data_IF_956830038115
#
_entry.id   IF_956830038115
#
_cell.length_a   1.000
_cell.length_b   1.000
_cell.length_c   1.000
_cell.angle_alpha   90.00
_cell.angle_beta   90.00
_cell.angle_gamma   90.00
#
_symmetry.space_group_name_H-M   'P 1'
#
loop_
_entity.id
_entity.type
_entity.pdbx_description
1 polymer ?
2 non-polymer ?
3 water ?
#
# COMPACT_ATOMS: atom_id res chain seq x y z
N UNK A 4 -12.76 8.60 -26.11
CA UNK A 4 -12.02 8.05 -24.95
C UNK A 4 -10.72 7.37 -25.39
N UNK A 5 -9.64 7.67 -24.68
CA UNK A 5 -8.37 7.00 -24.93
C UNK A 5 -8.36 5.58 -24.35
N UNK A 6 -7.79 4.66 -25.12
CA UNK A 6 -7.76 3.25 -24.77
C UNK A 6 -6.39 2.87 -24.22
N UNK A 7 -6.38 2.07 -23.16
CA UNK A 7 -5.15 1.71 -22.46
C UNK A 7 -4.89 0.21 -22.47
N UNK A 8 -3.66 -0.16 -22.84
CA UNK A 8 -3.18 -1.53 -22.67
C UNK A 8 -2.28 -1.59 -21.44
N UNK A 9 -2.66 -2.41 -20.47
CA UNK A 9 -1.87 -2.64 -19.27
C UNK A 9 -0.97 -3.85 -19.49
N UNK A 10 0.34 -3.63 -19.42
CA UNK A 10 1.34 -4.68 -19.66
C UNK A 10 1.99 -5.04 -18.33
N UNK A 11 1.84 -6.29 -17.92
CA UNK A 11 2.20 -6.68 -16.56
C UNK A 11 2.50 -8.18 -16.35
N UNK A 12 3.51 -8.45 -15.54
CA UNK A 12 3.76 -9.78 -15.02
C UNK A 12 3.01 -10.01 -13.70
N UNK A 13 2.41 -8.94 -13.18
CA UNK A 13 1.78 -8.96 -11.86
C UNK A 13 0.27 -8.74 -11.97
N UNK A 14 -0.48 -9.83 -12.10
CA UNK A 14 -1.93 -9.75 -12.24
C UNK A 14 -2.58 -10.90 -11.47
N UNK A 15 -3.78 -10.67 -10.89
CA UNK A 15 -4.56 -11.77 -10.33
C UNK A 15 -4.78 -12.90 -11.35
N UNK A 16 -5.12 -14.12 -10.88
CA UNK A 16 -5.51 -14.51 -9.52
C UNK A 16 -4.39 -14.60 -8.48
N UNK A 17 -3.13 -14.50 -8.92
CA UNK A 17 -1.99 -14.47 -8.00
C UNK A 17 -2.14 -13.35 -6.98
N UNK A 18 -1.83 -13.65 -5.72
CA UNK A 18 -1.97 -12.70 -4.62
C UNK A 18 -0.67 -11.90 -4.43
N UNK A 19 -0.79 -10.59 -4.26
CA UNK A 19 0.36 -9.73 -4.00
C UNK A 19 0.05 -8.25 -4.02
N UNK A 20 1.05 -7.45 -3.66
CA UNK A 20 0.93 -5.99 -3.59
C UNK A 20 0.58 -5.33 -4.91
N UNK A 21 1.38 -5.60 -5.95
CA UNK A 21 1.16 -5.00 -7.27
C UNK A 21 -0.10 -5.56 -7.93
N UNK A 22 -0.40 -6.83 -7.68
CA UNK A 22 -1.64 -7.46 -8.15
C UNK A 22 -2.88 -6.72 -7.64
N UNK A 23 -2.89 -6.38 -6.35
CA UNK A 23 -3.99 -5.66 -5.73
C UNK A 23 -4.08 -4.22 -6.24
N UNK A 24 -2.91 -3.60 -6.38
CA UNK A 24 -2.76 -2.24 -6.92
C UNK A 24 -3.40 -2.11 -8.30
N UNK A 25 -3.06 -3.02 -9.21
CA UNK A 25 -3.56 -2.97 -10.58
C UNK A 25 -5.03 -3.35 -10.67
N UNK A 26 -5.43 -4.43 -10.01
CA UNK A 26 -6.84 -4.83 -9.93
C UNK A 26 -7.74 -3.65 -9.53
N UNK A 27 -7.37 -2.95 -8.46
CA UNK A 27 -8.22 -1.89 -7.91
C UNK A 27 -8.16 -0.59 -8.73
N UNK A 28 -7.01 -0.25 -9.30
CA UNK A 28 -6.92 0.90 -10.20
C UNK A 28 -7.68 0.69 -11.51
N UNK A 29 -7.56 -0.50 -12.09
CA UNK A 29 -8.27 -0.82 -13.35
C UNK A 29 -9.79 -0.74 -13.16
N UNK A 30 -10.26 -1.20 -12.00
CA UNK A 30 -11.69 -1.22 -11.67
C UNK A 30 -12.31 0.18 -11.60
N UNK A 31 -11.48 1.21 -11.43
CA UNK A 31 -11.95 2.60 -11.38
C UNK A 31 -12.20 3.19 -12.77
N UNK A 32 -11.69 2.52 -13.80
CA UNK A 32 -11.79 3.02 -15.17
C UNK A 32 -12.94 2.38 -15.94
N UNK A 33 -13.30 3.00 -17.07
CA UNK A 33 -14.27 2.43 -18.00
C UNK A 33 -13.70 1.12 -18.55
N UNK A 34 -14.37 -0.02 -18.28
CA UNK A 34 -13.87 -1.33 -18.72
C UNK A 34 -13.69 -1.44 -20.23
N UNK A 35 -14.49 -0.71 -20.99
CA UNK A 35 -14.38 -0.69 -22.45
C UNK A 35 -13.10 0.01 -22.95
N UNK A 36 -12.47 0.79 -22.06
CA UNK A 36 -11.24 1.52 -22.40
C UNK A 36 -9.97 0.85 -21.87
N UNK A 37 -10.12 -0.36 -21.34
CA UNK A 37 -9.01 -1.09 -20.72
C UNK A 37 -8.84 -2.47 -21.36
N UNK A 38 -7.59 -2.79 -21.71
CA UNK A 38 -7.18 -4.14 -22.10
C UNK A 38 -5.94 -4.51 -21.29
N UNK A 39 -5.90 -5.75 -20.79
CA UNK A 39 -4.73 -6.22 -20.04
C UNK A 39 -3.97 -7.28 -20.82
N UNK A 40 -2.64 -7.15 -20.83
CA UNK A 40 -1.72 -8.15 -21.37
C UNK A 40 -0.87 -8.67 -20.20
N UNK A 41 -1.17 -9.89 -19.75
CA UNK A 41 -0.58 -10.43 -18.54
C UNK A 41 -0.02 -11.85 -18.71
N UNK A 42 1.02 -12.17 -17.94
CA UNK A 42 1.57 -13.52 -17.88
C UNK A 42 0.56 -14.50 -17.28
N UNK A 43 0.85 -15.79 -17.40
CA UNK A 43 -0.04 -16.85 -16.92
C UNK A 43 0.72 -17.84 -16.03
N UNK A 44 0.30 -17.96 -14.78
CA UNK A 44 0.95 -18.85 -13.82
C UNK A 44 0.27 -20.21 -13.75
N UNK A 45 -1.06 -20.20 -13.75
CA UNK A 45 -1.87 -21.41 -13.87
C UNK A 45 -3.03 -21.13 -14.83
N UNK A 46 -3.07 -21.89 -15.92
CA UNK A 46 -4.01 -21.64 -17.03
C UNK A 46 -5.49 -21.66 -16.65
N UNK A 47 -5.93 -22.74 -15.97
CA UNK A 47 -7.33 -22.87 -15.57
C UNK A 47 -7.76 -21.81 -14.53
N UNK A 48 -6.86 -21.50 -13.60
CA UNK A 48 -7.12 -20.49 -12.58
C UNK A 48 -7.22 -19.09 -13.19
N UNK A 49 -6.37 -18.80 -14.17
CA UNK A 49 -6.40 -17.52 -14.90
C UNK A 49 -7.68 -17.38 -15.71
N UNK A 50 -8.06 -18.43 -16.43
CA UNK A 50 -9.31 -18.44 -17.20
C UNK A 50 -10.52 -18.21 -16.32
N UNK A 51 -10.53 -18.86 -15.15
CA UNK A 51 -11.63 -18.73 -14.19
C UNK A 51 -11.75 -17.31 -13.64
N UNK A 52 -10.61 -16.68 -13.35
CA UNK A 52 -10.59 -15.31 -12.86
C UNK A 52 -11.02 -14.30 -13.92
N UNK A 53 -10.45 -14.45 -15.13
CA UNK A 53 -10.74 -13.54 -16.24
C UNK A 53 -12.21 -13.55 -16.65
N UNK A 54 -12.84 -14.71 -16.49
CA UNK A 54 -14.27 -14.90 -16.76
C UNK A 54 -15.16 -14.01 -15.86
N UNK A 55 -14.64 -13.60 -14.72
CA UNK A 55 -15.41 -12.77 -13.76
C UNK A 55 -15.34 -11.28 -14.08
N UNK A 56 -14.41 -10.89 -14.95
CA UNK A 56 -14.14 -9.48 -15.23
C UNK A 56 -15.02 -8.91 -16.36
N UNK A 57 -15.24 -7.59 -16.33
CA UNK A 57 -15.99 -6.91 -17.39
C UNK A 57 -15.08 -6.21 -18.41
N UNK A 58 -13.77 -6.46 -18.30
CA UNK A 58 -12.79 -5.99 -19.28
C UNK A 58 -11.92 -7.15 -19.79
N UNK A 59 -11.31 -6.96 -20.96
CA UNK A 59 -10.55 -8.02 -21.63
C UNK A 59 -9.16 -8.22 -21.04
N UNK A 60 -8.81 -9.49 -20.81
CA UNK A 60 -7.45 -9.88 -20.43
C UNK A 60 -6.90 -10.82 -21.49
N UNK A 61 -5.79 -10.42 -22.10
CA UNK A 61 -5.06 -11.25 -23.06
C UNK A 61 -3.90 -11.91 -22.33
N UNK A 62 -3.97 -13.23 -22.21
CA UNK A 62 -2.99 -13.98 -21.43
C UNK A 62 -1.78 -14.41 -22.26
N UNK A 63 -0.60 -14.02 -21.81
CA UNK A 63 0.68 -14.45 -22.36
C UNK A 63 0.99 -15.84 -21.78
N UNK A 64 1.12 -16.86 -22.64
CA UNK A 64 1.24 -18.26 -22.18
C UNK A 64 2.61 -18.60 -21.57
N UNK A 65 3.18 -17.65 -20.85
CA UNK A 65 4.45 -17.83 -20.15
C UNK A 65 4.27 -17.50 -18.67
N UNK A 66 4.97 -18.25 -17.82
CA UNK A 66 4.89 -18.09 -16.37
C UNK A 66 5.43 -16.74 -15.90
N UNK A 67 6.40 -16.20 -16.64
CA UNK A 67 6.98 -14.89 -16.37
C UNK A 67 6.98 -14.09 -17.68
N UNK A 68 6.43 -12.87 -17.63
CA UNK A 68 6.54 -11.97 -18.77
C UNK A 68 7.82 -11.16 -18.65
N UNK A 69 8.69 -11.31 -19.65
CA UNK A 69 10.00 -10.67 -19.65
C UNK A 69 10.15 -9.77 -20.88
N UNK A 70 11.00 -8.73 -20.79
CA UNK A 70 11.25 -7.92 -21.98
C UNK A 70 12.10 -8.67 -23.00
N UNK A 71 11.45 -9.28 -23.99
CA UNK A 71 12.10 -10.06 -25.03
C UNK A 71 11.47 -9.69 -26.37
N UNK A 72 12.17 -9.95 -27.50
CA UNK A 72 11.60 -9.66 -28.82
C UNK A 72 10.21 -10.26 -29.05
N UNK A 73 9.99 -11.50 -28.61
CA UNK A 73 8.69 -12.16 -28.81
C UNK A 73 7.57 -11.49 -28.01
N UNK A 74 7.87 -11.14 -26.75
CA UNK A 74 6.90 -10.42 -25.91
C UNK A 74 6.59 -9.04 -26.48
N UNK A 75 7.63 -8.32 -26.91
CA UNK A 75 7.48 -7.00 -27.51
C UNK A 75 6.65 -7.04 -28.79
N UNK A 76 6.87 -8.08 -29.60
CA UNK A 76 6.10 -8.29 -30.84
C UNK A 76 4.62 -8.49 -30.55
N UNK A 77 4.31 -9.33 -29.56
CA UNK A 77 2.95 -9.61 -29.15
C UNK A 77 2.26 -8.36 -28.62
N UNK A 78 2.99 -7.58 -27.82
CA UNK A 78 2.50 -6.30 -27.31
C UNK A 78 2.19 -5.34 -28.46
N UNK A 79 3.10 -5.26 -29.42
CA UNK A 79 2.96 -4.39 -30.57
C UNK A 79 1.72 -4.70 -31.41
N UNK A 80 1.42 -5.97 -31.60
CA UNK A 80 0.26 -6.37 -32.40
C UNK A 80 -1.07 -6.09 -31.70
N UNK A 81 -1.08 -6.18 -30.37
CA UNK A 81 -2.26 -5.82 -29.57
C UNK A 81 -2.51 -4.32 -29.66
N UNK A 82 -1.45 -3.53 -29.54
CA UNK A 82 -1.52 -2.07 -29.66
C UNK A 82 -2.24 -1.65 -30.94
N UNK A 83 -1.85 -2.27 -32.06
CA UNK A 83 -2.44 -1.96 -33.36
C UNK A 83 -3.85 -2.54 -33.55
N UNK A 84 -4.06 -3.78 -33.09
CA UNK A 84 -5.36 -4.45 -33.26
C UNK A 84 -6.46 -3.83 -32.40
N UNK A 85 -6.14 -3.47 -31.16
CA UNK A 85 -7.11 -2.87 -30.25
C UNK A 85 -7.11 -1.34 -30.32
N UNK A 86 -6.34 -0.78 -31.26
CA UNK A 86 -6.21 0.68 -31.43
C UNK A 86 -5.86 1.38 -30.12
N UNK A 87 -4.76 0.92 -29.51
CA UNK A 87 -4.34 1.39 -28.19
C UNK A 87 -3.66 2.77 -28.24
N UNK A 88 -4.13 3.66 -27.36
CA UNK A 88 -3.58 5.00 -27.22
C UNK A 88 -2.50 5.05 -26.13
N UNK A 89 -2.80 4.46 -24.97
CA UNK A 89 -1.87 4.44 -23.83
C UNK A 89 -1.34 3.04 -23.58
N UNK A 90 -0.05 2.95 -23.31
CA UNK A 90 0.55 1.71 -22.82
C UNK A 90 1.05 1.93 -21.40
N UNK A 91 0.47 1.18 -20.47
CA UNK A 91 0.77 1.32 -19.05
C UNK A 91 1.48 0.07 -18.53
N UNK A 92 2.76 0.22 -18.22
CA UNK A 92 3.52 -0.84 -17.56
C UNK A 92 3.24 -0.76 -16.07
N UNK A 93 2.50 -1.75 -15.56
CA UNK A 93 2.07 -1.78 -14.16
C UNK A 93 3.21 -1.72 -13.17
N UNK A 94 4.35 -2.26 -13.58
CA UNK A 94 5.59 -2.15 -12.82
C UNK A 94 6.69 -1.77 -13.81
N UNK A 95 7.43 -0.72 -13.48
CA UNK A 95 8.41 -0.14 -14.41
C UNK A 95 9.57 -1.08 -14.74
N UNK A 96 10.26 -1.57 -13.71
CA UNK A 96 11.44 -2.41 -13.92
C UNK A 96 11.09 -3.90 -13.80
N UNK A 97 11.45 -4.71 -14.82
CA UNK A 97 12.13 -4.35 -16.07
C UNK A 97 11.25 -4.21 -17.33
N UNK A 98 9.94 -4.45 -17.24
CA UNK A 98 9.09 -4.53 -18.45
C UNK A 98 8.99 -3.24 -19.27
N UNK A 99 9.10 -2.08 -18.61
CA UNK A 99 9.04 -0.79 -19.31
C UNK A 99 10.25 -0.53 -20.22
N UNK A 100 11.19 -1.48 -20.26
CA UNK A 100 12.25 -1.47 -21.26
C UNK A 100 11.71 -1.76 -22.67
N UNK A 101 10.44 -2.15 -22.74
CA UNK A 101 9.73 -2.34 -24.01
C UNK A 101 8.97 -1.07 -24.45
N UNK A 102 9.21 0.05 -23.78
CA UNK A 102 8.50 1.30 -24.07
C UNK A 102 8.78 1.84 -25.47
N UNK A 103 10.02 1.64 -25.95
CA UNK A 103 10.40 2.00 -27.31
C UNK A 103 9.53 1.32 -28.35
N UNK A 104 9.33 0.02 -28.18
CA UNK A 104 8.48 -0.78 -29.07
C UNK A 104 7.04 -0.29 -29.04
N UNK A 105 6.56 0.11 -27.86
CA UNK A 105 5.21 0.63 -27.69
C UNK A 105 4.98 1.89 -28.54
N UNK A 106 5.94 2.81 -28.52
CA UNK A 106 5.89 4.01 -29.36
C UNK A 106 6.03 3.67 -30.85
N UNK A 107 6.88 2.71 -31.18
CA UNK A 107 7.04 2.22 -32.54
C UNK A 107 5.73 1.63 -33.10
N UNK A 108 5.00 0.93 -32.23
CA UNK A 108 3.74 0.28 -32.59
C UNK A 108 2.59 1.29 -32.76
N UNK A 109 2.81 2.53 -32.33
CA UNK A 109 1.86 3.61 -32.58
C UNK A 109 1.18 4.20 -31.35
N UNK A 110 1.56 3.75 -30.17
CA UNK A 110 1.04 4.32 -28.92
C UNK A 110 1.52 5.77 -28.75
N UNK A 111 0.60 6.63 -28.33
CA UNK A 111 0.87 8.07 -28.21
C UNK A 111 1.29 8.49 -26.80
N UNK A 112 1.14 7.57 -25.84
CA UNK A 112 1.56 7.81 -24.47
C UNK A 112 2.00 6.51 -23.79
N UNK A 113 3.16 6.56 -23.15
CA UNK A 113 3.66 5.44 -22.37
C UNK A 113 3.74 5.83 -20.89
N UNK A 114 3.10 5.01 -20.05
CA UNK A 114 3.10 5.22 -18.61
C UNK A 114 3.75 4.01 -17.95
N UNK A 115 4.56 4.27 -16.92
CA UNK A 115 5.11 3.19 -16.09
C UNK A 115 4.98 3.54 -14.60
N UNK A 116 4.52 2.58 -13.81
CA UNK A 116 4.32 2.77 -12.38
C UNK A 116 5.46 2.17 -11.56
N UNK A 117 6.04 2.98 -10.69
CA UNK A 117 7.04 2.49 -9.73
C UNK A 117 6.36 2.14 -8.43
N UNK A 118 7.02 1.31 -7.63
CA UNK A 118 6.49 0.91 -6.33
C UNK A 118 7.58 1.02 -5.26
N UNK A 119 8.08 -0.11 -4.78
CA UNK A 119 9.15 -0.11 -3.77
C UNK A 119 10.52 -0.46 -4.34
N UNK A 120 10.55 -1.41 -5.26
CA UNK A 120 11.80 -2.00 -5.75
C UNK A 120 12.76 -1.04 -6.45
N UNK A 121 12.22 -0.05 -7.16
CA UNK A 121 13.03 0.90 -7.93
C UNK A 121 14.02 1.71 -7.08
N UNK A 122 13.73 1.85 -5.79
CA UNK A 122 14.64 2.50 -4.84
C UNK A 122 15.98 1.76 -4.80
N UNK A 123 15.91 0.43 -4.66
CA UNK A 123 17.11 -0.41 -4.66
C UNK A 123 17.83 -0.42 -6.00
N UNK A 124 17.06 -0.26 -7.08
CA UNK A 124 17.61 -0.20 -8.45
C UNK A 124 18.48 1.04 -8.67
N UNK A 125 18.23 2.10 -7.92
CA UNK A 125 19.00 3.34 -8.04
C UNK A 125 20.36 3.29 -7.33
N UNK A 126 20.65 2.15 -6.69
CA UNK A 126 21.85 1.99 -5.87
C UNK A 126 23.00 1.28 -6.59
N UNK A 127 22.70 0.60 -7.68
CA UNK A 127 23.72 -0.14 -8.45
C UNK A 127 23.94 0.52 -9.83
N UNK A 128 25.19 0.47 -10.34
CA UNK A 128 25.52 1.11 -11.62
C UNK A 128 24.70 0.60 -12.80
N UNK A 129 24.57 -0.71 -12.91
CA UNK A 129 23.84 -1.34 -14.00
C UNK A 129 22.33 -1.12 -13.96
N UNK A 130 21.74 -1.35 -12.79
CA UNK A 130 20.30 -1.18 -12.60
C UNK A 130 19.88 0.28 -12.74
N UNK A 131 20.79 1.18 -12.37
CA UNK A 131 20.57 2.62 -12.52
C UNK A 131 20.53 3.02 -14.00
N UNK A 132 21.39 2.40 -14.81
CA UNK A 132 21.40 2.63 -16.24
C UNK A 132 20.11 2.13 -16.91
N UNK A 133 19.57 1.03 -16.39
CA UNK A 133 18.28 0.50 -16.85
C UNK A 133 17.14 1.47 -16.53
N UNK A 134 17.19 2.06 -15.34
CA UNK A 134 16.21 3.07 -14.92
C UNK A 134 16.24 4.29 -15.83
N UNK A 135 17.45 4.71 -16.25
CA UNK A 135 17.59 5.83 -17.18
C UNK A 135 16.99 5.51 -18.54
N UNK A 136 17.22 4.28 -19.03
CA UNK A 136 16.69 3.83 -20.31
C UNK A 136 15.17 3.83 -20.30
N UNK A 137 14.59 3.38 -19.18
CA UNK A 137 13.15 3.44 -18.97
C UNK A 137 12.67 4.90 -19.00
N UNK A 138 13.35 5.74 -18.23
CA UNK A 138 13.00 7.17 -18.14
C UNK A 138 12.99 7.89 -19.48
N UNK A 139 13.94 7.57 -20.35
CA UNK A 139 14.06 8.22 -21.65
C UNK A 139 12.94 7.86 -22.63
N UNK A 140 12.27 6.73 -22.38
CA UNK A 140 11.24 6.22 -23.29
C UNK A 140 9.82 6.28 -22.72
N UNK A 141 9.72 6.63 -21.44
CA UNK A 141 8.43 6.73 -20.75
C UNK A 141 7.99 8.19 -20.63
N UNK A 142 6.71 8.46 -20.93
CA UNK A 142 6.18 9.81 -20.89
C UNK A 142 5.73 10.20 -19.48
N UNK A 143 5.14 9.25 -18.77
CA UNK A 143 4.66 9.47 -17.41
C UNK A 143 5.17 8.38 -16.47
N UNK A 144 5.94 8.78 -15.47
CA UNK A 144 6.38 7.85 -14.44
C UNK A 144 5.63 8.13 -13.15
N UNK A 145 4.89 7.14 -12.66
CA UNK A 145 4.15 7.30 -11.41
C UNK A 145 4.94 6.78 -10.21
N UNK A 146 4.70 7.38 -9.05
CA UNK A 146 5.39 7.04 -7.81
C UNK A 146 4.39 7.02 -6.65
N UNK A 147 4.71 6.25 -5.61
CA UNK A 147 3.80 6.06 -4.47
C UNK A 147 3.95 7.11 -3.35
N UNK A 148 5.15 7.67 -3.19
CA UNK A 148 5.41 8.70 -2.17
C UNK A 148 6.50 9.67 -2.61
N UNK A 149 6.49 10.86 -2.01
CA UNK A 149 7.55 11.83 -2.24
C UNK A 149 8.91 11.28 -1.80
N UNK A 150 8.89 10.40 -0.81
CA UNK A 150 10.10 9.70 -0.36
C UNK A 150 10.73 8.85 -1.47
N UNK A 151 9.94 7.94 -2.06
CA UNK A 151 10.46 7.06 -3.12
C UNK A 151 10.94 7.87 -4.31
N UNK A 152 10.17 8.90 -4.67
CA UNK A 152 10.56 9.82 -5.74
C UNK A 152 11.94 10.43 -5.51
N UNK A 153 12.19 10.95 -4.31
CA UNK A 153 13.50 11.51 -3.96
C UNK A 153 14.64 10.50 -4.14
N UNK A 154 14.38 9.25 -3.77
CA UNK A 154 15.39 8.19 -3.84
C UNK A 154 15.82 7.83 -5.27
N UNK A 155 14.88 7.86 -6.23
CA UNK A 155 15.18 7.40 -7.59
C UNK A 155 15.01 8.41 -8.74
N UNK A 156 14.61 9.64 -8.43
CA UNK A 156 14.33 10.65 -9.47
C UNK A 156 15.51 10.89 -10.41
N UNK A 157 16.71 11.09 -9.86
CA UNK A 157 17.90 11.37 -10.66
C UNK A 157 18.27 10.21 -11.59
N UNK A 158 17.96 8.99 -11.17
CA UNK A 158 18.23 7.79 -11.97
C UNK A 158 17.38 7.74 -13.25
N UNK A 159 16.10 8.06 -13.13
CA UNK A 159 15.18 8.07 -14.27
C UNK A 159 15.46 9.22 -15.25
N UNK A 160 15.95 10.34 -14.72
CA UNK A 160 16.24 11.51 -15.54
C UNK A 160 15.06 12.44 -15.68
N UNK A 161 15.20 13.46 -16.52
CA UNK A 161 14.18 14.52 -16.63
C UNK A 161 13.20 14.39 -17.80
N UNK A 162 13.33 13.34 -18.60
CA UNK A 162 12.41 13.13 -19.74
C UNK A 162 10.94 12.90 -19.35
N UNK A 163 10.67 12.00 -18.39
CA UNK A 163 9.26 11.78 -18.07
C UNK A 163 8.68 12.85 -17.13
N UNK A 164 7.36 12.99 -17.15
CA UNK A 164 6.65 13.74 -16.11
C UNK A 164 6.37 12.79 -14.95
N UNK A 165 6.57 13.28 -13.73
CA UNK A 165 6.40 12.45 -12.53
C UNK A 165 5.06 12.73 -11.85
N UNK A 166 4.27 11.67 -11.66
CA UNK A 166 2.92 11.79 -11.11
C UNK A 166 2.72 10.92 -9.88
N UNK A 167 2.14 11.50 -8.83
CA UNK A 167 1.87 10.78 -7.59
C UNK A 167 0.67 9.86 -7.75
N UNK A 168 0.92 8.55 -7.76
CA UNK A 168 -0.16 7.57 -7.90
C UNK A 168 -0.01 6.40 -6.91
N UNK A 169 -0.22 6.66 -5.61
CA UNK A 169 -0.23 5.61 -4.62
C UNK A 169 -1.53 4.83 -4.64
N UNK A 170 -1.56 3.69 -3.97
CA UNK A 170 -2.79 2.95 -3.76
C UNK A 170 -3.83 3.81 -3.04
N UNK A 171 -5.09 3.59 -3.36
CA UNK A 171 -6.18 4.16 -2.59
C UNK A 171 -6.60 3.22 -1.47
N UNK A 172 -7.60 3.63 -0.70
CA UNK A 172 -8.19 2.77 0.31
C UNK A 172 -9.71 2.69 0.07
N UNK A 173 -10.29 1.51 0.25
CA UNK A 173 -11.74 1.32 0.09
C UNK A 173 -12.48 1.87 1.31
N UNK A 174 -13.07 3.05 1.15
CA UNK A 174 -13.75 3.75 2.24
C UNK A 174 -15.13 3.16 2.61
N UNK A 175 -15.61 2.21 1.81
CA UNK A 175 -16.85 1.50 2.12
C UNK A 175 -16.60 0.23 2.94
N UNK A 176 -15.46 -0.42 2.70
CA UNK A 176 -15.06 -1.61 3.46
C UNK A 176 -14.35 -1.20 4.75
N UNK A 177 -13.42 -0.25 4.65
CA UNK A 177 -12.77 0.34 5.81
C UNK A 177 -13.58 1.57 6.20
N UNK A 178 -14.42 1.40 7.22
CA UNK A 178 -15.39 2.42 7.61
C UNK A 178 -15.52 2.42 9.14
N UNK A 179 -15.82 3.59 9.74
CA UNK A 179 -15.98 3.63 11.20
C UNK A 179 -17.07 2.65 11.69
N UNK A 180 -16.82 2.03 12.82
CA UNK A 180 -17.75 1.05 13.38
C UNK A 180 -18.93 1.74 14.04
N UNK A 181 -20.11 1.16 13.88
CA UNK A 181 -21.27 1.57 14.66
C UNK A 181 -20.99 1.20 16.12
N UNK A 182 -21.57 1.97 17.08
CA UNK A 182 -21.44 1.60 18.48
C UNK A 182 -21.77 0.12 18.77
N UNK A 183 -22.78 -0.42 18.11
CA UNK A 183 -23.16 -1.83 18.31
C UNK A 183 -22.03 -2.78 17.91
N UNK A 184 -21.49 -2.59 16.72
CA UNK A 184 -20.45 -3.47 16.19
C UNK A 184 -19.14 -3.36 17.00
N UNK A 185 -18.79 -2.13 17.38
CA UNK A 185 -17.60 -1.87 18.19
C UNK A 185 -17.70 -2.54 19.56
N UNK A 186 -18.87 -2.42 20.19
CA UNK A 186 -19.09 -3.04 21.50
C UNK A 186 -19.03 -4.57 21.41
N UNK A 187 -19.65 -5.14 20.38
CA UNK A 187 -19.66 -6.59 20.17
C UNK A 187 -18.28 -7.16 19.84
N UNK A 188 -17.52 -6.44 19.02
CA UNK A 188 -16.14 -6.85 18.66
C UNK A 188 -15.27 -6.97 19.91
N UNK A 189 -15.34 -5.97 20.78
CA UNK A 189 -14.57 -5.96 22.02
C UNK A 189 -14.92 -7.15 22.92
N UNK A 190 -16.22 -7.44 23.04
CA UNK A 190 -16.69 -8.59 23.81
C UNK A 190 -16.23 -9.93 23.22
N UNK A 191 -16.18 -10.00 21.89
CA UNK A 191 -15.65 -11.16 21.17
C UNK A 191 -14.18 -11.40 21.56
N UNK A 192 -13.44 -10.31 21.73
CA UNK A 192 -12.02 -10.37 22.10
C UNK A 192 -11.80 -10.58 23.60
N UNK A 193 -12.91 -10.59 24.36
CA UNK A 193 -12.85 -10.75 25.81
C UNK A 193 -12.59 -9.44 26.54
N UNK A 194 -12.92 -8.33 25.87
CA UNK A 194 -12.74 -6.99 26.43
C UNK A 194 -14.11 -6.33 26.64
N UNK A 195 -14.10 -5.09 27.13
CA UNK A 195 -15.33 -4.34 27.36
C UNK A 195 -15.28 -2.98 26.65
N UNK A 196 -16.31 -2.16 26.87
CA UNK A 196 -16.37 -0.80 26.33
C UNK A 196 -15.27 0.10 26.92
N UNK A 197 -14.74 -0.28 28.08
CA UNK A 197 -13.77 0.55 28.79
C UNK A 197 -12.30 0.16 28.55
N UNK A 198 -12.08 -1.01 27.95
CA UNK A 198 -10.71 -1.50 27.68
C UNK A 198 -9.94 -0.56 26.74
N UNK A 199 -8.76 -0.09 27.18
CA UNK A 199 -7.89 0.68 26.28
C UNK A 199 -7.26 -0.28 25.27
N UNK A 200 -7.49 -0.01 23.99
CA UNK A 200 -7.07 -0.93 22.94
C UNK A 200 -6.17 -0.23 21.91
N UNK A 201 -4.95 -0.74 21.78
CA UNK A 201 -4.00 -0.29 20.76
C UNK A 201 -3.84 -1.40 19.74
N UNK A 202 -4.12 -1.08 18.48
CA UNK A 202 -4.03 -2.07 17.40
C UNK A 202 -2.83 -1.83 16.51
N UNK A 203 -2.11 -2.91 16.19
CA UNK A 203 -1.05 -2.88 15.20
C UNK A 203 -1.25 -3.99 14.18
N UNK A 204 -1.77 -3.61 13.01
CA UNK A 204 -1.89 -4.53 11.88
C UNK A 204 -0.70 -4.33 10.96
N UNK A 205 0.04 -5.40 10.72
CA UNK A 205 1.24 -5.40 9.88
C UNK A 205 1.92 -6.76 9.92
N UNK A 206 2.66 -7.08 8.85
CA UNK A 206 3.50 -8.26 8.82
C UNK A 206 4.50 -8.19 9.97
N UNK A 207 4.79 -9.34 10.58
CA UNK A 207 5.68 -9.37 11.73
C UNK A 207 7.13 -9.42 11.27
N UNK A 208 7.67 -8.23 10.99
CA UNK A 208 9.09 -8.04 10.65
C UNK A 208 9.65 -6.88 11.48
N UNK A 209 10.97 -6.88 11.76
CA UNK A 209 11.56 -5.85 12.63
C UNK A 209 11.17 -4.41 12.33
N UNK A 210 11.17 -4.02 11.06
CA UNK A 210 11.01 -2.61 10.68
C UNK A 210 9.63 -2.01 11.00
N UNK A 211 8.62 -2.86 11.23
CA UNK A 211 7.26 -2.39 11.51
C UNK A 211 7.10 -1.84 12.93
N UNK A 212 8.06 -2.14 13.80
CA UNK A 212 8.11 -1.55 15.13
C UNK A 212 7.13 -2.13 16.15
N UNK A 213 6.71 -3.38 15.95
CA UNK A 213 5.99 -4.11 16.98
C UNK A 213 6.89 -4.26 18.21
N UNK A 214 8.19 -4.44 17.96
CA UNK A 214 9.17 -4.51 19.04
C UNK A 214 9.25 -3.19 19.83
N UNK A 215 9.19 -2.07 19.11
CA UNK A 215 9.18 -0.74 19.72
C UNK A 215 7.93 -0.56 20.60
N UNK A 216 6.79 -1.01 20.07
CA UNK A 216 5.51 -0.99 20.78
C UNK A 216 5.55 -1.82 22.07
N UNK A 217 6.08 -3.03 21.98
CA UNK A 217 6.22 -3.93 23.13
C UNK A 217 7.10 -3.32 24.22
N UNK A 218 8.20 -2.67 23.80
CA UNK A 218 9.13 -2.04 24.74
C UNK A 218 8.53 -0.81 25.41
N UNK A 219 7.55 -0.19 24.77
CA UNK A 219 6.84 0.96 25.32
C UNK A 219 5.72 0.56 26.29
N UNK A 220 5.29 -0.70 26.22
CA UNK A 220 4.14 -1.16 27.01
C UNK A 220 4.25 -1.04 28.56
N UNK A 221 5.42 -1.40 29.16
CA UNK A 221 5.49 -1.31 30.63
C UNK A 221 5.01 0.02 31.21
N UNK A 222 5.41 1.14 30.60
CA UNK A 222 4.95 2.46 31.07
C UNK A 222 3.46 2.66 30.80
N UNK A 223 2.98 2.22 29.64
CA UNK A 223 1.56 2.30 29.30
C UNK A 223 0.73 1.52 30.32
N UNK A 224 1.13 0.28 30.59
CA UNK A 224 0.44 -0.61 31.54
C UNK A 224 0.42 -0.01 32.95
N UNK A 225 1.53 0.60 33.37
CA UNK A 225 1.60 1.20 34.70
C UNK A 225 0.53 2.29 34.87
N UNK A 226 0.35 3.10 33.82
CA UNK A 226 -0.65 4.18 33.84
C UNK A 226 -2.07 3.65 33.64
N UNK A 227 -2.22 2.69 32.73
CA UNK A 227 -3.52 2.10 32.40
C UNK A 227 -3.41 0.57 32.42
N UNK A 228 -3.56 -0.04 33.61
CA UNK A 228 -3.28 -1.47 33.84
C UNK A 228 -4.06 -2.48 32.96
N UNK A 229 -5.18 -2.06 32.39
CA UNK A 229 -5.97 -2.93 31.52
C UNK A 229 -5.76 -2.69 30.02
N UNK A 230 -4.75 -1.87 29.69
CA UNK A 230 -4.42 -1.56 28.29
C UNK A 230 -3.97 -2.79 27.52
N UNK A 231 -4.50 -2.96 26.31
CA UNK A 231 -4.19 -4.11 25.49
C UNK A 231 -3.56 -3.70 24.17
N UNK A 232 -2.40 -4.28 23.89
CA UNK A 232 -1.76 -4.16 22.59
C UNK A 232 -2.09 -5.38 21.76
N UNK A 233 -2.81 -5.15 20.66
CA UNK A 233 -3.18 -6.24 19.76
C UNK A 233 -2.23 -6.28 18.58
N UNK A 234 -1.47 -7.35 18.48
CA UNK A 234 -0.56 -7.56 17.38
C UNK A 234 -1.23 -8.48 16.35
N UNK A 235 -1.66 -7.87 15.25
CA UNK A 235 -2.39 -8.58 14.19
C UNK A 235 -1.47 -8.77 12.99
N UNK A 236 -1.29 -10.04 12.60
CA UNK A 236 -0.46 -10.38 11.46
C UNK A 236 0.45 -11.56 11.71
N UNK A 237 1.22 -11.93 10.68
CA UNK A 237 2.15 -13.05 10.77
C UNK A 237 3.51 -12.68 10.16
N UNK A 238 4.55 -13.42 10.54
CA UNK A 238 5.89 -13.21 10.01
C UNK A 238 6.97 -13.88 10.84
N UNK A 239 8.18 -13.89 10.29
CA UNK A 239 9.33 -14.61 10.87
C UNK A 239 9.80 -14.04 12.22
N UNK A 240 9.46 -12.78 12.48
CA UNK A 240 9.89 -12.07 13.69
C UNK A 240 9.01 -12.40 14.91
N UNK A 241 7.98 -13.23 14.71
CA UNK A 241 7.02 -13.60 15.75
C UNK A 241 7.67 -14.12 17.04
N UNK A 242 8.57 -15.09 16.91
CA UNK A 242 9.22 -15.71 18.07
C UNK A 242 10.00 -14.70 18.91
N UNK A 243 10.66 -13.76 18.25
CA UNK A 243 11.38 -12.68 18.92
C UNK A 243 10.40 -11.71 19.62
N UNK A 244 9.29 -11.40 18.95
CA UNK A 244 8.27 -10.53 19.53
C UNK A 244 7.63 -11.14 20.78
N UNK A 245 7.35 -12.44 20.73
CA UNK A 245 6.80 -13.15 21.88
C UNK A 245 7.77 -13.14 23.07
N UNK A 246 9.07 -13.30 22.78
CA UNK A 246 10.10 -13.25 23.82
C UNK A 246 10.20 -11.87 24.44
N UNK A 247 10.14 -10.83 23.61
CA UNK A 247 10.13 -9.44 24.06
C UNK A 247 8.93 -9.14 24.97
N UNK A 248 7.79 -9.78 24.67
CA UNK A 248 6.55 -9.53 25.38
C UNK A 248 6.34 -10.37 26.64
N UNK A 249 7.36 -11.15 27.02
CA UNK A 249 7.26 -12.13 28.13
C UNK A 249 6.79 -11.52 29.46
N UNK A 250 7.31 -10.34 29.80
CA UNK A 250 6.97 -9.71 31.08
C UNK A 250 5.73 -8.81 31.00
N UNK A 251 5.16 -8.67 29.80
CA UNK A 251 3.93 -7.90 29.60
C UNK A 251 2.83 -8.77 28.97
N UNK A 252 2.91 -10.08 29.21
CA UNK A 252 2.08 -11.08 28.53
C UNK A 252 0.57 -10.89 28.68
N UNK A 253 0.14 -10.38 29.83
CA UNK A 253 -1.28 -10.18 30.10
C UNK A 253 -1.87 -9.01 29.31
N UNK A 254 -1.02 -8.12 28.83
CA UNK A 254 -1.47 -6.91 28.13
C UNK A 254 -1.11 -6.87 26.63
N UNK A 255 -0.54 -7.96 26.13
CA UNK A 255 -0.16 -8.07 24.73
C UNK A 255 -0.77 -9.33 24.13
N UNK A 256 -1.51 -9.17 23.03
CA UNK A 256 -2.17 -10.29 22.38
C UNK A 256 -1.66 -10.51 20.96
N UNK A 257 -1.14 -11.71 20.71
CA UNK A 257 -0.75 -12.13 19.36
C UNK A 257 -1.92 -12.87 18.72
N UNK A 258 -2.65 -12.16 17.88
CA UNK A 258 -3.89 -12.68 17.30
C UNK A 258 -3.67 -13.46 16.01
N UNK A 259 -2.45 -13.44 15.50
CA UNK A 259 -2.12 -14.09 14.24
C UNK A 259 -2.69 -13.34 13.06
N UNK A 260 -2.68 -13.98 11.89
CA UNK A 260 -3.25 -13.36 10.69
C UNK A 260 -4.76 -13.57 10.69
N UNK A 261 -5.49 -12.49 10.93
CA UNK A 261 -6.96 -12.54 11.00
C UNK A 261 -7.57 -12.56 9.62
N UNK A 262 -8.79 -13.09 9.53
CA UNK A 262 -9.59 -12.98 8.32
C UNK A 262 -9.89 -11.50 8.03
N UNK A 263 -10.04 -11.17 6.76
CA UNK A 263 -10.19 -9.80 6.27
C UNK A 263 -11.18 -8.94 7.07
N UNK A 264 -12.43 -9.40 7.17
CA UNK A 264 -13.46 -8.64 7.90
C UNK A 264 -13.20 -8.59 9.41
N UNK A 265 -12.70 -9.68 9.98
CA UNK A 265 -12.33 -9.75 11.39
C UNK A 265 -11.24 -8.73 11.72
N UNK A 266 -10.29 -8.58 10.82
CA UNK A 266 -9.21 -7.61 10.95
C UNK A 266 -9.76 -6.18 10.96
N UNK A 267 -10.68 -5.91 10.03
CA UNK A 267 -11.36 -4.60 9.94
C UNK A 267 -12.16 -4.28 11.21
N UNK A 268 -12.96 -5.25 11.67
CA UNK A 268 -13.77 -5.09 12.88
C UNK A 268 -12.91 -4.77 14.10
N UNK A 269 -11.81 -5.50 14.24
CA UNK A 269 -10.83 -5.29 15.31
C UNK A 269 -10.18 -3.90 15.21
N UNK A 270 -9.77 -3.53 14.00
CA UNK A 270 -9.19 -2.22 13.75
C UNK A 270 -10.15 -1.10 14.15
N UNK A 271 -11.38 -1.18 13.66
CA UNK A 271 -12.40 -0.14 13.91
C UNK A 271 -12.81 -0.01 15.37
N UNK A 272 -12.61 -1.08 16.15
CA UNK A 272 -12.96 -1.10 17.57
C UNK A 272 -11.85 -0.58 18.49
N UNK A 273 -10.65 -0.39 17.92
CA UNK A 273 -9.49 0.09 18.69
C UNK A 273 -9.58 1.58 19.04
N UNK A 274 -8.91 1.96 20.12
CA UNK A 274 -8.80 3.35 20.51
C UNK A 274 -7.69 4.06 19.73
N UNK A 275 -6.59 3.35 19.49
CA UNK A 275 -5.44 3.89 18.76
C UNK A 275 -4.90 2.82 17.81
N UNK A 276 -4.53 3.25 16.59
CA UNK A 276 -3.71 2.42 15.71
C UNK A 276 -2.28 2.93 15.77
N UNK A 277 -1.34 2.02 16.04
CA UNK A 277 0.06 2.37 16.13
C UNK A 277 0.93 1.40 15.34
N UNK A 278 1.83 1.96 14.54
CA UNK A 278 2.84 1.18 13.82
C UNK A 278 4.03 2.10 13.60
N UNK A 279 4.98 2.11 14.55
CA UNK A 279 6.11 3.04 14.50
C UNK A 279 7.23 2.52 13.60
N UNK A 280 6.97 2.49 12.30
CA UNK A 280 7.90 2.00 11.29
C UNK A 280 9.26 2.72 11.35
N UNK A 281 10.33 1.93 11.29
CA UNK A 281 11.69 2.46 11.23
C UNK A 281 12.40 1.97 9.98
N UNK A 282 13.29 2.81 9.44
CA UNK A 282 14.11 2.42 8.29
C UNK A 282 15.29 1.57 8.75
N UNK A 283 15.48 0.44 8.06
CA UNK A 283 16.55 -0.51 8.36
C UNK A 283 17.25 -0.93 7.08
N UNK A 284 18.01 -2.02 7.16
CA UNK A 284 18.66 -2.63 6.00
C UNK A 284 19.53 -1.67 5.20
N UNK A 285 20.25 -0.81 5.92
CA UNK A 285 21.15 0.16 5.30
C UNK A 285 20.44 1.22 4.48
N UNK A 286 19.18 1.50 4.82
CA UNK A 286 18.35 2.45 4.07
C UNK A 286 17.45 1.79 3.03
N UNK A 287 17.58 0.48 2.86
CA UNK A 287 16.81 -0.26 1.85
C UNK A 287 15.55 -0.93 2.38
N UNK A 288 15.55 -1.23 3.69
CA UNK A 288 14.37 -1.77 4.36
C UNK A 288 13.54 -0.59 4.88
N UNK A 289 12.61 -0.14 4.05
CA UNK A 289 11.90 1.12 4.29
C UNK A 289 10.40 1.00 4.01
N UNK A 290 9.62 1.79 4.74
CA UNK A 290 8.18 1.90 4.52
C UNK A 290 7.92 2.83 3.34
N UNK A 291 7.54 2.26 2.21
CA UNK A 291 7.31 3.03 0.98
C UNK A 291 6.19 4.06 1.15
N UNK A 292 5.09 3.61 1.75
CA UNK A 292 3.99 4.50 2.09
C UNK A 292 3.33 4.07 3.39
N UNK A 293 2.67 2.91 3.36
CA UNK A 293 2.01 2.38 4.56
C UNK A 293 0.50 2.47 4.44
N UNK A 294 -0.09 1.54 3.73
CA UNK A 294 -1.53 1.52 3.52
C UNK A 294 -2.31 1.28 4.84
N UNK A 295 -1.67 0.59 5.79
CA UNK A 295 -2.30 0.35 7.10
C UNK A 295 -2.71 1.63 7.83
N UNK A 296 -1.95 2.71 7.63
CA UNK A 296 -2.26 4.01 8.23
C UNK A 296 -3.52 4.62 7.62
N UNK A 297 -3.71 4.39 6.33
CA UNK A 297 -4.87 4.88 5.59
C UNK A 297 -6.11 4.09 5.96
N UNK A 298 -5.93 2.77 6.14
CA UNK A 298 -6.99 1.87 6.58
C UNK A 298 -7.51 2.26 7.97
N UNK A 299 -6.59 2.61 8.88
CA UNK A 299 -6.94 3.04 10.22
C UNK A 299 -7.73 4.34 10.21
N UNK A 300 -7.22 5.32 9.46
CA UNK A 300 -7.90 6.61 9.30
C UNK A 300 -9.28 6.44 8.68
N UNK A 301 -9.37 5.53 7.70
CA UNK A 301 -10.65 5.19 7.07
C UNK A 301 -11.65 4.58 8.07
N UNK A 302 -11.14 3.91 9.09
CA UNK A 302 -11.97 3.35 10.16
C UNK A 302 -12.23 4.35 11.31
N UNK A 303 -11.76 5.58 11.14
CA UNK A 303 -11.95 6.65 12.12
C UNK A 303 -11.16 6.45 13.39
N UNK A 304 -9.95 5.91 13.26
CA UNK A 304 -9.09 5.59 14.40
C UNK A 304 -7.83 6.46 14.36
N UNK A 305 -7.49 7.14 15.48
CA UNK A 305 -6.26 7.95 15.58
C UNK A 305 -5.02 7.13 15.26
N UNK A 306 -4.07 7.73 14.55
CA UNK A 306 -2.89 7.00 14.08
C UNK A 306 -1.60 7.50 14.73
N UNK A 307 -0.76 6.55 15.17
CA UNK A 307 0.63 6.84 15.45
C UNK A 307 1.45 6.14 14.38
N UNK A 308 2.18 6.93 13.60
CA UNK A 308 3.00 6.43 12.50
C UNK A 308 4.48 6.60 12.82
N UNK A 309 5.33 5.87 12.10
CA UNK A 309 6.78 5.97 12.26
C UNK A 309 7.42 6.96 11.31
N UNK A 310 8.72 7.13 11.45
CA UNK A 310 9.49 8.09 10.67
C UNK A 310 9.98 7.52 9.34
N UNK A 311 9.82 6.22 9.14
CA UNK A 311 10.37 5.52 7.98
C UNK A 311 9.73 5.92 6.65
N UNK A 312 10.59 6.27 5.68
CA UNK A 312 10.17 6.50 4.29
C UNK A 312 8.98 7.41 4.08
N UNK A 313 7.94 6.87 3.45
CA UNK A 313 6.74 7.64 3.15
C UNK A 313 5.66 7.60 4.22
N UNK A 314 5.92 6.92 5.33
CA UNK A 314 4.95 6.80 6.43
C UNK A 314 4.37 8.13 6.93
N UNK A 315 5.23 9.14 7.20
CA UNK A 315 4.68 10.43 7.66
C UNK A 315 3.74 11.12 6.65
N UNK A 316 3.86 10.77 5.38
CA UNK A 316 3.03 11.35 4.31
C UNK A 316 1.57 10.91 4.36
N UNK A 317 1.28 9.86 5.12
CA UNK A 317 -0.07 9.32 5.21
C UNK A 317 -0.98 10.09 6.18
N UNK A 318 -0.37 10.81 7.11
CA UNK A 318 -1.11 11.50 8.17
C UNK A 318 -0.91 13.02 8.14
N UNK A 319 -1.85 13.74 8.77
CA UNK A 319 -1.73 15.17 8.99
C UNK A 319 -1.70 15.41 10.50
N UNK A 320 -1.29 16.61 10.95
CA UNK A 320 -1.33 16.93 12.39
C UNK A 320 -2.72 16.75 13.02
N UNK A 321 -3.77 16.80 12.21
CA UNK A 321 -5.14 16.59 12.69
C UNK A 321 -5.50 15.11 12.87
N UNK A 322 -4.83 14.22 12.14
CA UNK A 322 -5.27 12.83 12.06
C UNK A 322 -4.37 11.83 12.79
N UNK A 323 -3.11 12.20 12.99
CA UNK A 323 -2.12 11.28 13.51
C UNK A 323 -0.86 11.93 14.02
N UNK A 324 -0.01 11.12 14.63
CA UNK A 324 1.27 11.58 15.17
C UNK A 324 2.40 10.75 14.57
N UNK A 325 3.53 11.41 14.32
CA UNK A 325 4.73 10.74 13.82
C UNK A 325 5.76 10.68 14.94
N UNK A 326 6.28 9.48 15.21
CA UNK A 326 7.26 9.29 16.27
C UNK A 326 8.36 8.31 15.86
N UNK A 327 9.56 8.50 16.40
CA UNK A 327 10.62 7.52 16.26
C UNK A 327 10.36 6.37 17.23
N UNK A 328 10.17 5.17 16.68
CA UNK A 328 9.83 3.98 17.45
C UNK A 328 10.74 3.67 18.62
N UNK A 329 12.05 3.83 18.40
CA UNK A 329 13.07 3.56 19.42
C UNK A 329 13.04 4.52 20.62
N UNK A 330 12.36 5.66 20.46
CA UNK A 330 12.18 6.59 21.58
C UNK A 330 11.07 6.06 22.48
N UNK A 331 11.46 5.19 23.42
CA UNK A 331 10.53 4.49 24.30
C UNK A 331 9.68 5.45 25.12
N UNK A 332 10.33 6.43 25.75
CA UNK A 332 9.64 7.40 26.60
C UNK A 332 8.59 8.21 25.86
N UNK A 333 8.94 8.68 24.65
CA UNK A 333 8.00 9.48 23.85
C UNK A 333 6.82 8.65 23.32
N UNK A 334 7.12 7.45 22.85
CA UNK A 334 6.09 6.54 22.34
C UNK A 334 5.08 6.17 23.43
N UNK A 335 5.57 5.80 24.61
CA UNK A 335 4.68 5.47 25.72
C UNK A 335 3.90 6.71 26.19
N UNK A 336 4.57 7.86 26.22
CA UNK A 336 3.94 9.14 26.59
C UNK A 336 2.79 9.50 25.65
N UNK A 337 3.05 9.40 24.34
CA UNK A 337 2.03 9.60 23.31
C UNK A 337 0.84 8.66 23.47
N UNK A 338 1.11 7.39 23.74
CA UNK A 338 0.06 6.39 23.92
C UNK A 338 -0.82 6.70 25.15
N UNK A 339 -0.20 6.96 26.30
CA UNK A 339 -0.93 7.30 27.53
C UNK A 339 -1.74 8.60 27.36
N UNK A 340 -1.10 9.62 26.79
CA UNK A 340 -1.73 10.92 26.54
C UNK A 340 -3.02 10.78 25.71
N UNK A 341 -2.94 10.00 24.64
CA UNK A 341 -4.10 9.76 23.77
C UNK A 341 -5.18 8.89 24.42
N UNK A 342 -4.77 7.82 25.10
CA UNK A 342 -5.69 6.96 25.83
C UNK A 342 -6.44 7.71 26.93
N UNK A 343 -5.79 8.71 27.52
CA UNK A 343 -6.37 9.52 28.60
C UNK A 343 -7.25 10.68 28.10
N UNK A 344 -7.32 10.88 26.78
CA UNK A 344 -8.07 11.99 26.18
C UNK A 344 -9.02 11.46 25.09
N UNK A 345 -10.22 10.97 25.48
CA UNK A 345 -11.18 10.43 24.52
C UNK A 345 -11.76 11.47 23.56
N UNK A 346 -11.72 12.75 23.94
CA UNK A 346 -12.21 13.83 23.09
C UNK A 346 -11.25 14.09 21.94
N UNK A 347 -9.95 14.18 22.27
CA UNK A 347 -8.91 14.31 21.26
C UNK A 347 -8.93 13.12 20.30
N UNK A 348 -9.10 11.91 20.84
CA UNK A 348 -9.20 10.70 20.02
C UNK A 348 -10.37 10.76 19.04
N UNK A 349 -11.54 11.14 19.55
CA UNK A 349 -12.73 11.31 18.72
C UNK A 349 -12.49 12.31 17.59
N UNK A 350 -11.85 13.43 17.93
CA UNK A 350 -11.55 14.48 16.95
C UNK A 350 -10.54 14.02 15.89
N UNK A 351 -9.49 13.32 16.34
CA UNK A 351 -8.47 12.80 15.44
C UNK A 351 -9.03 11.76 14.47
N UNK A 352 -9.80 10.82 15.00
CA UNK A 352 -10.44 9.79 14.19
C UNK A 352 -11.42 10.33 13.18
N UNK A 353 -12.23 11.30 13.61
CA UNK A 353 -13.14 12.00 12.69
C UNK A 353 -12.34 12.67 11.57
N UNK A 354 -11.24 13.33 11.94
CA UNK A 354 -10.36 13.98 10.98
C UNK A 354 -9.70 12.98 10.04
N UNK A 355 -9.34 11.81 10.58
CA UNK A 355 -8.77 10.72 9.78
C UNK A 355 -9.72 10.25 8.69
N UNK A 356 -10.98 10.04 9.05
CA UNK A 356 -12.01 9.63 8.11
C UNK A 356 -12.24 10.67 7.02
N UNK A 357 -12.35 11.94 7.41
CA UNK A 357 -12.51 13.05 6.47
C UNK A 357 -11.31 13.16 5.53
N UNK A 358 -10.11 12.95 6.07
CA UNK A 358 -8.87 13.03 5.30
C UNK A 358 -8.81 12.02 4.16
N UNK A 359 -9.08 10.76 4.46
CA UNK A 359 -9.06 9.70 3.43
C UNK A 359 -10.18 9.84 2.41
N UNK A 360 -11.35 10.32 2.85
CA UNK A 360 -12.47 10.58 1.94
C UNK A 360 -12.13 11.71 0.96
N UNK A 361 -11.31 12.66 1.41
CA UNK A 361 -10.92 13.80 0.59
C UNK A 361 -9.70 13.53 -0.29
N UNK A 362 -8.82 12.62 0.14
CA UNK A 362 -7.50 12.49 -0.49
C UNK A 362 -7.02 11.07 -0.80
N UNK A 363 -7.67 10.05 -0.24
CA UNK A 363 -7.11 8.68 -0.29
C UNK A 363 -8.04 7.56 -0.77
N UNK A 364 -9.30 7.88 -1.03
CA UNK A 364 -10.28 6.88 -1.48
C UNK A 364 -9.97 6.39 -2.90
N UNK A 365 -10.54 5.25 -3.27
CA UNK A 365 -10.41 4.73 -4.64
C UNK A 365 -11.14 5.62 -5.65
N UNK A 366 -12.13 6.37 -5.17
CA UNK A 366 -12.83 7.35 -5.99
C UNK A 366 -11.92 8.52 -6.36
N UNK A 367 -11.21 9.03 -5.35
CA UNK A 367 -10.23 10.10 -5.54
C UNK A 367 -9.05 9.63 -6.40
N UNK A 368 -8.48 8.48 -6.05
CA UNK A 368 -7.32 7.94 -6.77
C UNK A 368 -7.67 7.51 -8.19
N UNK A 369 -8.88 6.96 -8.35
CA UNK A 369 -9.40 6.61 -9.67
C UNK A 369 -9.48 7.79 -10.60
N UNK A 370 -9.89 8.94 -10.06
CA UNK A 370 -9.93 10.20 -10.80
C UNK A 370 -8.54 10.65 -11.23
N UNK A 371 -7.55 10.47 -10.35
CA UNK A 371 -6.15 10.74 -10.68
C UNK A 371 -5.67 9.91 -11.87
N UNK A 372 -6.02 8.62 -11.87
CA UNK A 372 -5.65 7.72 -12.97
C UNK A 372 -6.36 8.12 -14.26
N UNK A 373 -7.63 8.48 -14.16
CA UNK A 373 -8.42 8.92 -15.32
C UNK A 373 -7.75 10.13 -15.98
N UNK A 374 -7.31 11.09 -15.16
CA UNK A 374 -6.62 12.28 -15.67
C UNK A 374 -5.32 11.96 -16.42
N UNK A 375 -4.59 10.96 -15.93
CA UNK A 375 -3.36 10.50 -16.60
C UNK A 375 -3.69 9.83 -17.93
N UNK A 376 -4.64 8.90 -17.91
CA UNK A 376 -4.97 8.10 -19.09
C UNK A 376 -5.80 8.85 -20.15
N UNK A 377 -6.53 9.88 -19.74
CA UNK A 377 -7.44 10.57 -20.65
C UNK A 377 -6.96 11.94 -21.14
N UNK A 378 -5.90 12.47 -20.53
CA UNK A 378 -5.32 13.73 -20.99
C UNK A 378 -4.56 13.55 -22.30
N UNK A 379 -4.60 14.56 -23.16
CA UNK A 379 -3.84 14.57 -24.40
C UNK A 379 -2.34 14.58 -24.08
N UNK A 380 -1.55 13.78 -24.82
CA UNK A 380 -0.10 13.73 -24.59
C UNK A 380 0.55 15.10 -24.78
N UNK A 381 1.56 15.39 -23.95
CA UNK A 381 2.23 16.70 -23.95
C UNK A 381 3.04 16.92 -25.21
#
# INVERSE_FOLDING_TARGET
MSASRKTLVVTNDFPPRIGGIQSYLRDFIATQDPESIVVFASTQNAEEAHAYDKTLDYEVIRWPRSVMLPTPTTAHAMAEIIREREIDNVWFGAAAPLALMAGTAKQAGASKVIASTHGHEVGWSMLPGSRQSLRKIGTEVDVLTYISQYTLRRFKSAFGSHPTFEHLPSGVDVKRFTPATPEDKSATRKKLGFTDTTPVIACNSRLVPRKGQDSLIKAMPQVIAARPDAQLLIVGSGRYESTLRRLATDVSQNVKFLGRLEYQDMINTLAAADIFAMPARTRGGGLDVEGLGIVYLEAQACGVPVIAGTSGGAPETVTPATGLVVEGSDVDKLSELLIELLDDPIRRAAMGAAGRAHVEAEWSWEIMGERLTNILQSEPRKLAAALEHHHHHH
#
